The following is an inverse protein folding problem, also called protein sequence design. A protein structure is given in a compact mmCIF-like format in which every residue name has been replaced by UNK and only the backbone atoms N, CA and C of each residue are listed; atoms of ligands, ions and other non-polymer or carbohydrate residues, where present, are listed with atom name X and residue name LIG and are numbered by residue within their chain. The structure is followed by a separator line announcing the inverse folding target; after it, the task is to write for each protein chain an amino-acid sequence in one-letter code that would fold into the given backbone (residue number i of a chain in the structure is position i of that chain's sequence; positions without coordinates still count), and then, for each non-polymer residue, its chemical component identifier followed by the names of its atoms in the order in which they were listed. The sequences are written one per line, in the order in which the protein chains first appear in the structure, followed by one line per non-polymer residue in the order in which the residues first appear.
data_IF_811950208666
#
_entry.id   IF_811950208666
#
_cell.length_a   1.000
_cell.length_b   1.000
_cell.length_c   1.000
_cell.angle_alpha   90.00
_cell.angle_beta   90.00
_cell.angle_gamma   90.00
#
_symmetry.space_group_name_H-M   'P 1'
#
loop_
_entity.id
_entity.type
_entity.pdbx_description
1 polymer ?
#
# COMPACT_ATOMS: atom_id res chain seq x y z
N UNK A 1 10.12 4.30 -7.04
CA UNK A 1 10.98 3.69 -6.05
C UNK A 1 10.31 2.68 -4.83
N UNK A 2 11.07 1.69 -4.41
CA UNK A 2 10.86 0.79 -3.89
C UNK A 2 9.85 0.92 -2.36
N UNK A 3 10.27 2.29 -2.00
CA UNK A 3 9.82 2.55 -0.50
C UNK A 3 8.76 3.64 -0.75
N UNK A 4 7.40 3.65 -0.23
CA UNK A 4 6.66 4.37 0.18
C UNK A 4 6.44 5.18 1.88
N UNK A 5 6.36 6.12 1.69
CA UNK A 5 6.06 7.01 3.50
C UNK A 5 4.15 7.02 3.17
N UNK A 6 3.83 6.21 4.69
CA UNK A 6 2.31 6.42 4.73
C UNK A 6 2.26 6.95 6.19
N UNK A 7 1.45 8.42 5.91
CA UNK A 7 1.08 9.61 7.23
C UNK A 7 -0.71 8.96 7.22
N UNK A 8 -1.02 8.62 8.52
CA UNK A 8 -2.15 8.86 9.22
C UNK A 8 -2.41 9.11 10.50
N UNK A 9 -3.79 9.83 10.77
CA UNK A 9 -4.24 9.80 11.95
C UNK A 9 -4.89 8.92 12.68
N UNK A 10 -4.64 8.37 13.77
CA UNK A 10 -4.68 7.15 14.79
C UNK A 10 -6.30 7.60 15.23
N UNK A 11 -6.24 8.93 15.23
CA UNK A 11 -7.77 9.21 15.88
C UNK A 11 -8.55 9.68 14.49
N UNK A 12 -9.46 9.71 14.55
CA UNK A 12 -10.88 10.66 13.49
C UNK A 12 -10.60 11.69 13.73
N UNK A 13 -10.39 12.88 12.98
CA UNK A 13 -10.15 14.30 12.84
C UNK A 13 -11.27 14.68 13.76
N UNK A 14 -11.63 15.27 14.45
CA UNK A 14 -12.56 16.59 15.15
C UNK A 14 -13.34 17.43 13.92
N UNK A 15 -14.01 16.91 12.85
CA UNK A 15 -14.58 18.18 12.49
C UNK A 15 -16.27 18.47 12.99
N UNK A 16 -15.73 19.42 13.61
CA UNK A 16 -17.11 19.97 14.78
C UNK A 16 -16.72 21.49 14.31
N UNK A 17 -17.22 21.96 13.80
CA UNK A 17 -17.62 24.02 13.60
C UNK A 17 -18.80 23.69 14.54
N UNK A 18 -18.62 24.72 15.72
CA UNK A 18 -20.19 25.05 16.30
C UNK A 18 -21.31 25.52 15.77
N UNK A 19 -22.55 24.50 15.44
CA UNK A 19 -23.42 24.93 14.49
C UNK A 19 -23.47 24.18 13.25
N UNK A 20 -23.00 23.36 13.01
CA UNK A 20 -23.35 22.59 11.73
C UNK A 20 -23.52 20.97 12.22
N UNK A 21 -24.02 20.66 11.21
CA UNK A 21 -24.44 18.91 11.26
C UNK A 21 -23.01 17.99 10.79
N UNK A 22 -23.03 17.17 12.19
CA UNK A 22 -21.62 16.15 12.74
C UNK A 22 -21.38 15.93 10.87
N UNK A 23 -20.27 16.72 10.87
CA UNK A 23 -19.25 16.02 9.48
C UNK A 23 -18.68 14.69 10.29
N UNK A 24 -18.58 13.48 8.96
CA UNK A 24 -18.24 12.13 9.75
C UNK A 24 -16.94 12.41 10.04
N UNK A 25 -16.20 12.17 11.07
CA UNK A 25 -15.06 12.57 11.46
C UNK A 25 -13.85 11.60 10.66
N UNK A 26 -13.01 13.01 9.89
CA UNK A 26 -12.46 12.70 8.99
C UNK A 26 -10.80 11.86 8.92
N UNK A 27 -10.72 10.74 8.66
CA UNK A 27 -9.86 9.85 8.16
C UNK A 27 -9.13 10.57 7.15
N UNK A 28 -7.26 10.43 7.07
CA UNK A 28 -6.69 11.35 6.18
C UNK A 28 -5.66 10.25 6.24
N UNK A 29 -5.07 9.70 5.12
CA UNK A 29 -4.35 9.22 4.89
C UNK A 29 -3.26 9.25 3.36
N UNK A 30 -1.79 10.03 4.34
CA UNK A 30 -0.94 10.56 2.86
C UNK A 30 -0.24 9.45 2.27
N UNK A 31 0.22 8.85 1.10
CA UNK A 31 0.96 7.83 1.02
C UNK A 31 1.69 8.79 -0.29
N UNK A 32 2.62 9.13 0.13
CA UNK A 32 4.08 9.26 -0.62
C UNK A 32 5.00 8.63 -1.37
N UNK A 33 5.22 8.78 -2.62
CA UNK A 33 6.05 8.29 -3.36
C UNK A 33 5.49 6.96 -4.30
N UNK A 34 4.08 6.89 -4.14
CA UNK A 34 3.39 5.50 -4.59
C UNK A 34 3.75 5.37 -6.30
N UNK A 35 3.94 4.50 -6.66
CA UNK A 35 3.97 4.25 -8.29
C UNK A 35 2.85 4.44 -8.97
N UNK A 36 2.78 5.19 -10.34
CA UNK A 36 1.62 5.48 -11.23
C UNK A 36 0.73 4.00 -11.17
N UNK A 37 1.00 2.63 -11.50
CA UNK A 37 0.03 1.53 -11.91
C UNK A 37 -0.09 0.91 -9.90
N UNK A 38 0.30 1.28 -9.19
CA UNK A 38 -0.38 0.87 -7.44
C UNK A 38 -1.07 2.05 -7.42
N UNK A 39 -0.96 3.38 -7.93
CA UNK A 39 -2.21 4.27 -7.69
C UNK A 39 -3.61 3.77 -8.42
N UNK A 40 -3.69 2.81 -9.29
CA UNK A 40 -4.51 2.56 -10.22
C UNK A 40 -5.50 1.31 -9.59
N UNK A 41 -4.63 0.57 -8.54
CA UNK A 41 -5.41 -0.55 -7.98
C UNK A 41 -5.96 0.17 -6.75
N UNK A 42 -5.64 1.50 -6.07
CA UNK A 42 -5.63 2.64 -5.57
C UNK A 42 -7.23 3.24 -5.57
N UNK A 43 -7.35 3.49 -7.09
CA UNK A 43 -8.40 4.49 -7.34
C UNK A 43 -10.13 4.24 -6.69
N UNK A 44 -10.07 2.86 -5.93
CA UNK A 44 -11.08 2.44 -5.65
C UNK A 44 -11.46 3.13 -4.53
N UNK A 45 -10.24 3.55 -3.52
CA UNK A 45 -10.21 4.06 -2.39
C UNK A 45 -10.81 5.61 -3.06
N UNK A 46 -11.94 6.43 -2.14
CA UNK A 46 -11.75 7.77 -2.43
C UNK A 46 -10.66 8.35 -1.81
N UNK A 47 -10.02 9.10 -2.82
CA UNK A 47 -8.36 9.61 -2.69
C UNK A 47 -8.65 11.21 -3.46
N UNK A 48 -8.04 11.93 -3.52
CA UNK A 48 -7.53 13.25 -3.43
C UNK A 48 -6.36 13.45 -3.57
N UNK A 49 -5.88 14.20 -4.71
CA UNK A 49 -4.48 14.91 -4.67
C UNK A 49 -3.83 15.42 -2.99
N UNK A 50 -2.52 15.00 -2.78
CA UNK A 50 -1.77 15.86 -1.69
C UNK A 50 -1.80 17.25 -1.63
N UNK A 51 -1.22 17.73 -0.49
CA UNK A 51 -0.81 19.31 -0.71
C UNK A 51 0.53 19.36 -1.76
N UNK A 52 1.13 17.87 -2.42
CA UNK A 52 2.15 18.18 -3.10
C UNK A 52 2.00 17.28 -4.29
N UNK A 53 2.69 17.19 -5.20
CA UNK A 53 2.97 16.20 -6.33
C UNK A 53 3.35 14.79 -6.45
N UNK A 54 3.93 14.61 -4.79
CA UNK A 54 4.26 13.40 -5.13
C UNK A 54 3.46 12.79 -3.98
N UNK A 55 2.38 13.24 -3.28
CA UNK A 55 1.52 12.38 -2.10
C UNK A 55 0.12 12.78 -2.40
N UNK A 56 -0.52 11.41 -2.57
CA UNK A 56 -2.02 11.19 -2.59
C UNK A 56 -2.31 10.78 -1.37
N UNK A 57 -3.56 11.72 -1.06
CA UNK A 57 -4.49 11.38 0.22
C UNK A 57 -6.01 10.85 0.17
N UNK A 58 -6.17 9.76 0.89
CA UNK A 58 -6.77 8.91 1.02
C UNK A 58 -8.14 9.30 2.57
N UNK A 59 -9.38 9.09 2.31
CA UNK A 59 -10.28 9.38 3.55
C UNK A 59 -10.78 8.22 3.73
N UNK A 60 -9.98 7.22 4.39
CA UNK A 60 -9.97 6.10 5.16
C UNK A 60 -8.97 5.37 6.24
N UNK A 61 -9.54 4.76 6.98
CA UNK A 61 -8.54 4.69 8.25
C UNK A 61 -7.29 4.04 8.04
N UNK A 62 -6.09 4.54 9.09
CA UNK A 62 -4.75 4.25 8.23
C UNK A 62 -4.51 2.29 7.87
N UNK A 63 -5.64 1.18 9.02
CA UNK A 63 -5.01 0.35 8.44
C UNK A 63 -5.65 -0.07 7.43
N UNK A 64 -7.16 0.28 6.46
CA UNK A 64 -7.76 -0.27 5.21
C UNK A 64 -6.24 -0.21 4.19
N UNK A 65 -6.13 1.08 4.61
CA UNK A 65 -4.79 1.44 3.39
C UNK A 65 -2.81 0.95 3.36
N UNK A 66 -2.73 0.21 4.83
CA UNK A 66 -1.67 -0.25 5.07
C UNK A 66 -2.22 -1.67 4.57
N UNK A 67 -3.24 -2.40 5.13
CA UNK A 67 -3.54 -4.26 4.18
C UNK A 67 -3.65 -3.60 2.85
N UNK A 68 -4.49 -2.64 1.94
CA UNK A 68 -4.21 -2.28 0.66
C UNK A 68 -2.49 -2.25 -0.03
N UNK A 69 -2.15 -1.99 0.89
CA UNK A 69 -0.41 -1.75 0.17
C UNK A 69 0.03 -2.95 0.26
N UNK A 70 -0.09 -3.83 1.35
CA UNK A 70 0.41 -5.14 1.49
C UNK A 70 -0.01 -6.46 0.38
N UNK A 71 -1.45 -6.08 0.29
CA UNK A 71 -2.06 -6.81 -1.50
C UNK A 71 -0.93 -6.99 -2.50
N UNK A 72 -0.56 -5.53 -2.55
CA UNK A 72 0.63 -4.74 -3.40
C UNK A 72 1.90 -4.84 -3.04
N UNK A 73 2.08 -5.81 -2.62
CA UNK A 73 3.18 -6.48 -2.00
C UNK A 73 4.62 -5.49 -0.87
N UNK A 74 3.69 -4.46 -0.59
CA UNK A 74 4.45 -3.39 0.60
C UNK A 74 4.46 -4.19 1.79
N UNK A 75 5.84 -4.29 2.64
CA UNK A 75 5.62 -4.22 4.06
C UNK A 75 5.82 -3.40 4.92
N UNK A 76 5.34 -3.52 5.89
CA UNK A 76 5.75 -1.98 7.19
C UNK A 76 6.97 -3.08 7.75
N UNK A 77 8.08 -1.85 7.34
CA UNK A 77 9.40 -2.03 7.51
C UNK A 77 9.90 -0.95 9.21
N UNK A 78 9.15 -0.05 9.52
CA UNK A 78 9.45 0.74 10.57
C UNK A 78 8.01 1.62 10.47
N UNK A 79 7.78 2.18 11.74
CA UNK A 79 6.76 2.96 12.02
C UNK A 79 7.26 3.76 13.49
N UNK A 80 6.37 5.11 13.40
CA UNK A 80 6.94 6.33 14.38
C UNK A 80 6.04 6.81 14.33
N UNK A 81 5.50 7.60 15.62
CA UNK A 81 4.37 8.14 16.39
C UNK A 81 5.01 9.47 15.95
N UNK A 82 4.30 10.35 15.15
CA UNK A 82 4.83 12.12 15.40
C UNK A 82 4.07 12.64 15.99
N UNK A 83 2.69 12.41 16.47
CA UNK A 83 1.95 13.03 18.14
C UNK A 83 0.98 11.66 18.51
N UNK A 84 0.61 11.93 19.51
CA UNK A 84 -0.28 10.59 20.13
C UNK A 84 -1.83 10.34 19.18
N UNK A 85 -2.00 10.95 17.89
CA UNK A 85 -3.36 11.02 17.03
C UNK A 85 -2.84 10.87 15.74
N UNK A 86 -1.13 10.51 15.51
CA UNK A 86 -0.77 10.12 14.33
C UNK A 86 0.43 9.44 14.16
N UNK A 87 0.90 8.51 13.27
CA UNK A 87 1.65 7.73 12.81
C UNK A 87 2.23 8.19 11.64
N UNK A 88 3.32 7.41 11.44
CA UNK A 88 4.24 7.47 9.90
C UNK A 88 4.60 5.75 9.91
N UNK A 89 4.37 5.31 8.65
CA UNK A 89 4.70 4.07 8.24
C UNK A 89 5.60 4.42 7.45
N UNK A 90 7.33 3.29 7.41
CA UNK A 90 7.76 2.94 6.09
C UNK A 90 7.81 1.96 5.67
N UNK A 91 7.30 1.96 4.12
CA UNK A 91 6.71 0.53 4.01
C UNK A 91 7.79 0.52 2.49
N UNK A 92 8.28 -0.92 2.43
CA UNK A 92 8.97 -1.18 1.45
C UNK A 92 8.24 -2.48 0.32
N UNK A 93 8.38 -1.95 -1.08
CA UNK A 93 7.83 -3.14 -1.95
C UNK A 93 9.05 -3.91 -1.93
N UNK A 94 8.68 -5.47 -0.93
CA UNK A 94 9.51 -6.68 -1.52
C UNK A 94 8.86 -7.06 -2.46
N UNK A 95 10.18 -7.55 -4.06
CA UNK A 95 9.98 -8.10 -4.86
C UNK A 95 9.72 -9.56 -4.96
N UNK A 96 8.99 -10.08 -5.04
CA UNK A 96 8.91 -11.79 -5.33
C UNK A 96 9.62 -11.86 -5.82
N UNK A 97 10.74 -13.09 -5.01
CA UNK A 97 11.87 -13.88 -5.91
C UNK A 97 11.28 -14.65 -7.11
N UNK A 98 11.98 -14.58 -8.40
CA UNK A 98 11.77 -14.78 -9.31
C UNK A 98 11.51 -16.36 -8.88
N UNK A 99 10.29 -16.96 -9.51
CA UNK A 99 10.10 -18.91 -8.97
C UNK A 99 11.21 -19.18 -9.61
N UNK A 100 11.62 -20.76 -9.08
CA UNK A 100 12.73 -21.53 -9.38
C UNK A 100 12.34 -22.12 -10.87
N UNK A 101 13.48 -21.59 -11.42
CA UNK A 101 13.62 -21.91 -12.43
C UNK A 101 13.01 -23.58 -12.81
N UNK A 102 12.06 -24.40 -13.77
CA UNK A 102 11.95 -25.29 -13.93
C UNK A 102 13.31 -26.14 -14.13
N UNK A 103 13.05 -27.43 -13.10
CA UNK A 103 14.83 -28.12 -13.35
C UNK A 103 14.31 -28.73 -14.26
N UNK A 104 15.84 -28.77 -15.54
CA UNK A 104 15.48 -29.64 -16.64
C UNK A 104 15.53 -30.75 -16.30
N UNK A 105 14.65 -31.88 -16.41
CA UNK A 105 14.79 -32.98 -15.92
C UNK A 105 13.63 -33.25 -16.74
N UNK A 106 13.41 -34.35 -17.78
CA UNK A 106 12.07 -35.06 -19.11
C UNK A 106 12.47 -34.06 -20.06
N UNK A 107 12.83 -34.54 -20.78
CA UNK A 107 12.45 -34.68 -22.53
C UNK A 107 13.48 -35.67 -22.54
N UNK A 108 12.95 -36.74 -23.18
CA UNK A 108 13.15 -37.75 -23.99
C UNK A 108 14.29 -38.35 -23.81
N UNK A 109 14.54 -39.59 -23.91
CA UNK A 109 14.87 -40.84 -24.61
C UNK A 109 13.66 -42.00 -24.80
N UNK A 110 12.85 -42.18 -26.01
CA UNK A 110 11.94 -43.33 -26.19
C UNK A 110 12.93 -44.00 -27.16
N UNK A 111 12.77 -45.32 -26.35
CA UNK A 111 13.30 -45.98 -26.63
C UNK A 111 12.59 -46.95 -28.16
N UNK A 112 13.63 -47.14 -28.90
CA UNK A 112 13.30 -48.26 -29.95
C UNK A 112 13.79 -49.60 -29.58
N UNK A 113 12.74 -50.85 -30.01
CA UNK A 113 13.17 -51.97 -29.98
C UNK A 113 13.97 -52.21 -30.81
N UNK A 114 15.10 -53.58 -30.78
CA UNK A 114 15.94 -54.67 -31.49
C UNK A 114 15.69 -55.76 -30.74
N UNK A 115 15.26 -56.41 -32.16
CA UNK A 115 14.82 -57.89 -32.54
C UNK A 115 14.79 -58.74 -31.54
#
# INVERSE_FOLDING_TARGET
MPYVIVSGNLKPNKNGVAGQPPIPPGWRVGISGLKACDLEDLKRFTYEQGGDVHTVSFKHHPVVLLNALEVLGYRVISSFHVNPDSCVWTMRKDFPEPCPEPSDEEESDSAPEID
#
